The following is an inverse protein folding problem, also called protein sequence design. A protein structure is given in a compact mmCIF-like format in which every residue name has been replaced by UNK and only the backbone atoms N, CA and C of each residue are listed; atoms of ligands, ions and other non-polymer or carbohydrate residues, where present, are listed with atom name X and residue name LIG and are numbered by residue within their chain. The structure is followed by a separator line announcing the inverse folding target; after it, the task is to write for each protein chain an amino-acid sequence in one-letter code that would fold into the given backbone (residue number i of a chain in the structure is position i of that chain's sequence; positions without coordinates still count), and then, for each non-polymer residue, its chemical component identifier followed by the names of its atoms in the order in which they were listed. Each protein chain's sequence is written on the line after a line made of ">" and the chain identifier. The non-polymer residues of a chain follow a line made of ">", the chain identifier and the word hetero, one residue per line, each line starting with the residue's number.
data_IF_757862596427
#
_entry.id   IF_757862596427
#
_cell.length_a   1.000
_cell.length_b   1.000
_cell.length_c   1.000
_cell.angle_alpha   90.00
_cell.angle_beta   90.00
_cell.angle_gamma   90.00
#
_symmetry.space_group_name_H-M   'P 1'
#
loop_
_entity.id
_entity.type
_entity.pdbx_description
1 polymer ?
#
# COMPACT_ATOMS: atom_id res chain seq x y z
N UNK A 1 0.30 21.87 10.75
CA UNK A 1 -0.43 21.67 9.74
C UNK A 1 -1.07 20.74 10.16
N UNK A 2 -2.73 21.10 10.11
CA UNK A 2 -4.03 20.36 10.77
C UNK A 2 -4.08 18.97 10.08
N UNK A 3 -4.41 18.21 10.99
CA UNK A 3 -5.17 16.62 10.01
C UNK A 3 -5.73 16.76 9.17
N UNK A 4 -7.01 17.72 9.35
CA UNK A 4 -7.59 17.69 8.79
C UNK A 4 -7.17 18.20 6.94
N UNK A 5 -6.22 19.44 7.10
CA UNK A 5 -5.84 19.91 6.15
C UNK A 5 -5.33 18.92 5.31
N UNK A 6 -4.25 17.30 5.64
CA UNK A 6 -3.40 16.98 5.43
C UNK A 6 -4.53 15.85 4.32
N UNK A 7 -5.97 15.37 5.41
CA UNK A 7 -6.61 14.50 4.65
C UNK A 7 -7.32 15.27 3.43
N UNK A 8 -7.86 16.20 3.47
CA UNK A 8 -8.32 17.26 2.02
C UNK A 8 -7.36 17.18 1.07
N UNK A 9 -5.96 17.19 1.30
CA UNK A 9 -5.27 17.65 0.31
C UNK A 9 -4.52 16.32 -0.39
N UNK A 10 -5.05 15.30 0.09
CA UNK A 10 -4.76 13.77 0.01
C UNK A 10 -5.58 13.18 -0.58
N UNK A 11 -7.23 13.37 -0.64
CA UNK A 11 -8.46 13.05 -1.07
C UNK A 11 -8.54 13.37 -2.39
N UNK A 12 -7.77 14.46 -3.13
CA UNK A 12 -7.79 14.89 -4.70
C UNK A 12 -7.10 14.42 -4.91
N UNK A 13 -6.15 13.17 -5.01
CA UNK A 13 -5.32 11.97 -5.14
C UNK A 13 -6.11 10.79 -5.35
N UNK A 14 -6.81 10.51 -4.62
CA UNK A 14 -7.68 9.60 -4.28
C UNK A 14 -8.61 9.38 -5.57
N UNK A 15 -9.37 10.31 -5.54
CA UNK A 15 -10.68 10.11 -6.78
C UNK A 15 -10.62 9.52 -7.76
N UNK A 16 -9.10 9.35 -8.23
CA UNK A 16 -9.07 9.19 -9.57
C UNK A 16 -8.28 7.56 -9.53
N UNK A 17 -7.84 6.89 -8.68
CA UNK A 17 -7.36 5.63 -8.96
C UNK A 17 -7.61 4.56 -8.45
N UNK A 18 -8.29 4.45 -7.76
CA UNK A 18 -9.04 3.43 -7.29
C UNK A 18 -10.84 3.15 -7.58
N UNK A 19 -10.77 1.85 -8.21
CA UNK A 19 -12.31 1.41 -8.65
C UNK A 19 -13.06 1.42 -6.84
N UNK A 20 -14.13 2.11 -6.94
CA UNK A 20 -14.98 1.94 -5.97
C UNK A 20 -14.94 1.00 -5.21
N UNK A 21 -14.53 -0.56 -4.77
CA UNK A 21 -14.97 -1.58 -4.95
C UNK A 21 -14.09 -2.15 -3.31
N UNK A 22 -13.17 -1.02 -2.63
CA UNK A 22 -13.75 -1.40 -1.20
C UNK A 22 -14.85 -0.77 -0.42
N UNK A 23 -15.37 -1.79 0.14
CA UNK A 23 -16.54 -2.19 1.27
C UNK A 23 -17.02 -0.85 1.77
N UNK A 24 -16.78 0.25 1.38
CA UNK A 24 -16.90 1.66 2.09
C UNK A 24 -17.40 2.66 0.95
N UNK A 25 -17.98 3.70 1.45
CA UNK A 25 -18.58 5.31 1.08
C UNK A 25 -17.65 5.60 -0.31
N UNK A 26 -17.68 6.20 -0.64
CA UNK A 26 -17.13 6.89 -2.34
C UNK A 26 -16.15 7.67 -2.11
N UNK A 27 -15.45 7.90 -0.53
CA UNK A 27 -13.95 8.74 -0.46
C UNK A 27 -13.17 8.05 0.69
N UNK A 28 -13.72 6.58 1.34
CA UNK A 28 -13.24 5.69 1.88
C UNK A 28 -12.96 4.36 1.02
N UNK A 29 -11.88 3.97 2.12
CA UNK A 29 -10.97 2.36 1.06
C UNK A 29 -10.37 1.58 2.50
N UNK A 30 -11.07 0.50 2.56
CA UNK A 30 -9.79 -0.44 3.72
C UNK A 30 -8.29 0.02 3.26
N UNK A 31 -7.39 -0.44 4.24
CA UNK A 31 -6.11 0.03 3.85
C UNK A 31 -5.90 -1.27 3.15
N UNK A 32 -6.27 -2.47 3.57
CA UNK A 32 -5.72 -3.99 4.02
C UNK A 32 -5.82 -4.14 2.14
N UNK A 33 -7.32 -3.69 1.53
CA UNK A 33 -7.70 -4.45 0.12
C UNK A 33 -6.96 -3.35 -0.93
N UNK A 34 -6.19 -2.30 -0.43
CA UNK A 34 -5.50 -1.89 -1.55
C UNK A 34 -4.16 -2.17 -1.24
N UNK A 35 -3.79 -2.61 -0.27
CA UNK A 35 -2.65 -3.29 -0.04
C UNK A 35 -2.45 -4.71 -0.78
N UNK A 36 -3.36 -5.86 -0.75
CA UNK A 36 -4.07 -7.25 -1.76
C UNK A 36 -3.36 -6.10 -2.83
N UNK A 37 -4.18 -5.26 -3.75
CA UNK A 37 -4.13 -4.94 -4.89
C UNK A 37 -2.35 -4.21 -5.26
N UNK A 38 -1.67 -3.92 -4.33
CA UNK A 38 -0.38 -4.09 -4.67
C UNK A 38 0.19 -5.55 -4.43
N UNK A 39 0.08 -6.31 -3.70
CA UNK A 39 0.86 -7.81 -3.63
C UNK A 39 0.10 -7.93 -5.10
N UNK A 40 -0.76 -7.70 -5.73
CA UNK A 40 -1.36 -8.36 -6.80
C UNK A 40 -0.42 -8.32 -8.03
N UNK A 41 -0.67 -6.82 -8.09
CA UNK A 41 0.38 -5.95 -9.10
C UNK A 41 1.82 -6.75 -9.04
N UNK A 42 2.46 -6.79 -8.26
CA UNK A 42 3.75 -7.27 -8.14
C UNK A 42 3.98 -8.51 -8.24
N UNK A 43 2.96 -9.50 -8.24
CA UNK A 43 2.95 -11.20 -8.28
C UNK A 43 2.87 -11.05 -9.90
N UNK A 44 1.99 -10.24 -10.85
CA UNK A 44 2.19 -10.00 -12.03
C UNK A 44 3.16 -9.10 -12.41
N UNK A 45 4.43 -8.85 -11.93
CA UNK A 45 5.47 -8.59 -12.64
C UNK A 45 4.32 -6.67 -13.05
N UNK A 46 3.85 -6.22 -12.87
CA UNK A 46 3.45 -5.38 -12.97
C UNK A 46 3.97 -3.95 -11.83
N UNK A 47 5.48 -3.75 -11.73
CA UNK A 47 5.70 -3.44 -10.78
C UNK A 47 5.67 -1.39 -10.76
N UNK A 48 5.46 -0.73 -11.55
CA UNK A 48 4.70 0.49 -11.96
C UNK A 48 3.33 0.62 -11.56
N UNK A 49 2.13 -0.45 -11.00
CA UNK A 49 1.20 -0.35 -10.55
C UNK A 49 0.98 -0.69 -8.97
N UNK A 50 1.83 -1.64 -8.86
CA UNK A 50 2.11 -1.80 -7.72
C UNK A 50 2.95 -0.81 -6.87
N UNK A 51 3.88 -0.24 -7.17
CA UNK A 51 4.46 0.66 -6.87
C UNK A 51 3.57 2.14 -6.55
N UNK A 52 2.54 2.40 -7.14
CA UNK A 52 1.93 3.25 -7.85
C UNK A 52 0.90 3.43 -6.23
N UNK A 53 0.42 2.02 -5.95
CA UNK A 53 -0.66 1.66 -4.90
C UNK A 53 0.12 2.17 -3.60
N UNK A 54 1.30 1.61 -3.50
CA UNK A 54 2.39 1.53 -2.12
C UNK A 54 2.43 2.82 -1.93
N UNK A 55 3.09 3.87 -3.14
CA UNK A 55 2.81 5.25 -2.99
C UNK A 55 1.88 6.03 -2.35
N UNK A 56 0.22 5.60 -2.88
CA UNK A 56 -0.93 5.98 -2.57
C UNK A 56 -1.29 5.84 -0.74
N UNK A 57 -0.49 3.97 -0.77
CA UNK A 57 -1.00 4.10 1.14
C UNK A 57 0.20 4.82 2.03
N UNK A 58 1.46 5.03 1.71
CA UNK A 58 2.34 5.43 1.97
C UNK A 58 2.33 7.31 2.41
N UNK A 59 1.34 7.63 1.54
CA UNK A 59 0.66 9.13 1.72
C UNK A 59 -0.12 9.21 3.01
N UNK A 60 -0.88 8.45 3.70
CA UNK A 60 -1.33 8.10 4.66
C UNK A 60 -0.35 7.52 6.08
N UNK A 61 0.39 7.32 6.11
CA UNK A 61 1.07 7.10 7.05
C UNK A 61 1.35 7.95 7.98
N UNK A 62 1.07 8.73 8.17
CA UNK A 62 1.26 10.40 8.93
C UNK A 62 -0.03 10.83 9.17
N UNK A 63 -1.15 10.29 9.13
CA UNK A 63 -2.83 10.98 9.28
C UNK A 63 -2.89 10.95 10.69
N UNK A 64 -3.05 9.35 10.89
CA UNK A 64 -3.49 9.30 12.54
C UNK A 64 -2.52 8.74 13.23
N UNK A 65 -1.43 8.06 13.01
CA UNK A 65 -0.47 8.23 13.77
C UNK A 65 1.07 7.82 13.05
N UNK A 66 2.16 8.51 13.50
CA UNK A 66 3.49 8.45 12.40
C UNK A 66 3.79 6.90 12.47
N UNK A 67 4.19 6.46 10.72
CA UNK A 67 4.43 5.43 10.54
C UNK A 67 3.15 3.89 10.63
N UNK A 68 2.22 4.45 10.62
CA UNK A 68 1.04 3.52 10.35
C UNK A 68 0.24 3.92 10.08
N UNK A 69 -0.90 2.78 8.75
CA UNK A 69 -2.35 2.90 8.81
C UNK A 69 -3.09 2.96 9.30
N UNK A 70 -3.79 3.49 9.30
CA UNK A 70 -5.72 3.57 10.00
C UNK A 70 -6.11 1.90 8.70
N UNK A 71 -7.18 1.58 10.03
CA UNK A 71 -7.68 0.53 9.29
C UNK A 71 -8.48 0.51 8.04
N UNK A 72 -9.31 2.05 7.37
CA UNK A 72 -10.17 2.88 6.67
C UNK A 72 -9.23 3.67 6.72
N UNK A 73 -8.57 3.91 5.33
CA UNK A 73 -7.68 5.05 4.53
C UNK A 73 -9.41 6.06 4.19
N UNK A 74 -9.05 7.53 4.43
CA UNK A 74 -7.62 8.26 4.80
C UNK A 74 -7.27 8.17 6.57
N UNK A 75 -8.54 7.87 7.51
CA UNK A 75 -8.65 8.03 8.78
C UNK A 75 -9.85 7.41 9.23
N UNK A 76 -10.09 6.68 9.04
CA UNK A 76 -11.42 5.72 10.01
C UNK A 76 -10.94 4.65 10.47
N UNK A 77 -11.95 3.94 11.39
CA UNK A 77 -11.61 2.66 11.90
C UNK A 77 -10.46 3.18 13.29
N UNK A 78 -9.83 1.66 13.32
CA UNK A 78 -8.70 1.70 14.47
C UNK A 78 -7.46 2.59 13.30
N UNK A 79 -7.04 3.15 14.46
CA UNK A 79 -5.75 4.14 14.14
C UNK A 79 -4.43 3.22 13.92
N UNK A 80 -4.25 2.20 14.43
CA UNK A 80 -3.28 1.50 13.83
C UNK A 80 -3.61 0.18 13.44
N UNK A 81 -3.49 -0.36 11.86
CA UNK A 81 -3.56 -2.18 11.65
C UNK A 81 -1.80 -2.51 11.17
N UNK A 82 -1.58 -3.24 11.76
CA UNK A 82 0.31 -4.22 11.40
C UNK A 82 -0.37 -4.74 9.93
N UNK A 83 -1.91 -5.60 9.47
CA UNK A 83 -1.67 -6.09 8.47
C UNK A 83 -1.83 -5.56 7.63
N UNK A 84 -2.56 -4.04 7.07
CA UNK A 84 -2.45 -3.11 6.60
C UNK A 84 -1.03 -2.59 5.80
N UNK A 85 -0.14 -2.87 6.57
CA UNK A 85 1.21 -2.69 6.72
C UNK A 85 2.06 -3.49 5.44
N UNK A 86 1.50 -4.88 5.45
CA UNK A 86 2.26 -5.63 4.38
C UNK A 86 1.45 -5.60 3.13
N UNK A 87 0.67 -4.64 2.56
CA UNK A 87 0.37 -4.02 2.03
C UNK A 87 1.90 -3.16 1.18
N UNK A 88 2.62 -2.98 1.81
CA UNK A 88 4.01 -1.92 1.60
C UNK A 88 4.92 -2.93 1.51
N UNK A 89 5.31 -3.59 2.87
CA UNK A 89 6.61 -4.50 2.89
C UNK A 89 7.01 -5.64 2.08
N UNK A 90 5.69 -6.06 1.90
CA UNK A 90 5.65 -7.28 1.31
C UNK A 90 5.80 -7.14 -0.43
N UNK A 91 5.03 -6.31 -1.14
CA UNK A 91 5.17 -5.90 -2.31
C UNK A 91 6.89 -5.80 -3.03
N UNK A 92 7.25 -4.59 -2.02
CA UNK A 92 8.47 -4.24 -1.88
C UNK A 92 9.99 -5.26 -2.06
N UNK A 93 9.64 -6.22 -1.28
CA UNK A 93 10.52 -7.19 -0.82
C UNK A 93 10.73 -8.64 -1.91
N UNK A 94 9.80 -8.91 -2.03
CA UNK A 94 8.94 -9.88 -2.74
C UNK A 94 8.65 -9.53 -3.87
N UNK A 95 7.67 -8.58 -4.40
CA UNK A 95 8.12 -8.26 -5.82
C UNK A 95 9.08 -7.10 -6.44
N UNK A 96 8.85 -6.28 -5.91
CA UNK A 96 10.32 -5.37 -7.05
C UNK A 96 11.18 -5.65 -6.49
N UNK A 97 11.46 -5.53 -5.41
CA UNK A 97 13.16 -6.22 -4.85
C UNK A 97 13.71 -7.63 -5.20
N UNK A 98 12.07 -8.21 -5.67
CA UNK A 98 12.29 -9.90 -6.59
C UNK A 98 13.15 -11.11 -5.46
N UNK A 99 13.22 -10.65 -3.59
CA UNK A 99 13.93 -11.16 -2.66
C UNK A 99 13.15 -12.27 -2.56
N UNK A 100 13.56 -13.25 -2.23
CA UNK A 100 12.87 -14.78 -2.81
C UNK A 100 13.50 -15.67 -1.55
N UNK A 101 13.56 -15.72 -0.37
CA UNK A 101 14.03 -16.66 0.57
C UNK A 101 13.43 -18.32 0.49
N UNK A 102 14.37 -19.08 0.23
CA UNK A 102 14.35 -20.46 -0.21
C UNK A 102 15.08 -21.10 0.86
N UNK A 103 14.30 -21.19 2.25
CA UNK A 103 14.65 -21.40 3.68
C UNK A 103 15.18 -23.05 3.56
N UNK A 104 14.42 -23.66 3.32
CA UNK A 104 14.93 -25.63 3.42
C UNK A 104 15.94 -25.78 2.49
N UNK A 105 16.23 -24.71 1.01
CA UNK A 105 17.04 -25.64 0.69
C UNK A 105 18.83 -24.27 0.93
N UNK A 106 18.40 -23.28 1.73
CA UNK A 106 19.36 -22.56 1.95
C UNK A 106 20.16 -21.70 0.81
N UNK A 107 18.68 -21.35 -0.16
CA UNK A 107 19.07 -21.06 -1.35
C UNK A 107 18.11 -19.55 -1.18
N UNK A 108 19.03 -18.55 -2.21
CA UNK A 108 18.44 -16.87 -1.95
C UNK A 108 18.22 -16.44 -3.33
N UNK A 109 17.28 -15.93 -3.65
CA UNK A 109 17.14 -15.70 -4.98
C UNK A 109 16.74 -14.23 -4.92
N UNK A 110 17.58 -13.76 -5.57
CA UNK A 110 17.40 -11.92 -5.93
C UNK A 110 16.82 -11.78 -7.68
N UNK A 111 15.90 -11.54 -7.89
CA UNK A 111 15.55 -11.32 -9.41
C UNK A 111 14.45 -10.12 -9.75
N UNK A 112 15.26 -8.72 -9.10
CA UNK A 112 14.68 -7.43 -9.22
C UNK A 112 13.40 -7.02 -10.44
N UNK A 113 12.60 -6.62 -10.14
CA UNK A 113 11.10 -5.47 -11.13
C UNK A 113 11.15 -4.70 -10.48
N UNK A 114 12.17 -4.08 -11.01
CA UNK A 114 12.02 -2.39 -10.34
C UNK A 114 11.10 -1.52 -11.74
N UNK A 115 10.03 -0.49 -10.74
CA UNK A 115 9.59 0.13 -11.72
C UNK A 115 10.49 1.28 -12.58
N UNK A 116 10.12 1.66 -13.63
CA UNK A 116 10.29 2.77 -14.58
C UNK A 116 10.26 4.13 -13.83
N UNK A 117 9.77 4.39 -13.07
CA UNK A 117 8.97 5.80 -12.15
C UNK A 117 10.29 6.34 -11.29
#
# INVERSE_FOLDING_TARGET
>A
MDRRCRISQRNEFLKNFVPQNGAYKDDMTMSISTGVMAVCEANYKKSDKAFKYMKKMASFIDVAMPGTLSEISPDYGCFLQAWSGNGIVWPLIDGIFGIKPNAHEKIFTVAPNLSDD
#
